data_IF_381461606572
#
_entry.id   IF_381461606572
#
_cell.length_a   1.000
_cell.length_b   1.000
_cell.length_c   1.000
_cell.angle_alpha   90.00
_cell.angle_beta   90.00
_cell.angle_gamma   90.00
#
_symmetry.space_group_name_H-M   'P 1'
#
loop_
_entity.id
_entity.type
_entity.pdbx_description
1 polymer ?
#
# COMPACT_ATOMS: atom_id res chain seq x y z
N UNK A 1 -39.06 38.91 -7.85
CA UNK A 1 -38.42 39.64 -8.77
C UNK A 1 -38.59 41.05 -9.02
N UNK A 2 -38.07 41.77 -8.69
CA UNK A 2 -37.27 43.38 -8.96
C UNK A 2 -36.90 43.53 -10.33
N UNK A 3 -37.05 44.97 -10.90
CA UNK A 3 -36.97 45.40 -12.22
C UNK A 3 -34.74 45.66 -11.93
N UNK A 4 -34.59 45.90 -11.02
CA UNK A 4 -33.38 45.91 -10.10
C UNK A 4 -32.36 44.48 -10.49
N UNK A 5 -33.19 43.30 -10.61
CA UNK A 5 -32.76 41.81 -10.57
C UNK A 5 -32.30 41.91 -12.12
N UNK A 6 -33.36 41.72 -12.96
CA UNK A 6 -33.12 42.06 -14.33
C UNK A 6 -32.15 43.22 -15.32
N UNK A 7 -31.81 43.87 -14.52
CA UNK A 7 -30.87 45.17 -14.79
C UNK A 7 -29.34 44.37 -14.77
N UNK A 8 -29.33 44.13 -13.56
CA UNK A 8 -28.11 43.50 -12.90
C UNK A 8 -27.51 42.15 -13.35
N UNK A 9 -28.59 41.34 -14.08
CA UNK A 9 -28.53 40.39 -14.51
C UNK A 9 -28.08 40.72 -16.37
N UNK A 10 -28.56 41.34 -16.56
CA UNK A 10 -28.55 42.03 -17.89
C UNK A 10 -26.68 42.55 -18.62
N UNK A 11 -26.09 43.39 -17.21
CA UNK A 11 -24.84 43.98 -17.22
C UNK A 11 -23.78 42.95 -16.92
N UNK A 12 -24.25 41.77 -16.34
CA UNK A 12 -23.31 40.75 -16.30
C UNK A 12 -22.86 39.78 -18.04
N UNK A 13 -24.26 39.35 -17.94
CA UNK A 13 -24.38 38.48 -19.51
C UNK A 13 -23.44 39.89 -20.58
N UNK A 14 -23.74 40.87 -21.04
CA UNK A 14 -23.27 41.62 -21.56
C UNK A 14 -21.77 42.02 -21.67
N UNK A 15 -21.09 41.94 -20.23
CA UNK A 15 -19.91 42.21 -19.96
C UNK A 15 -18.60 40.87 -20.09
N UNK A 16 -19.36 39.69 -20.16
CA UNK A 16 -18.42 38.55 -20.45
C UNK A 16 -19.17 38.11 -22.18
N UNK A 17 -17.11 38.42 -22.54
CA UNK A 17 -16.95 38.02 -23.87
C UNK A 17 -16.79 36.35 -24.29
N UNK A 18 -17.51 35.87 -25.23
CA UNK A 18 -18.03 34.39 -25.24
C UNK A 18 -16.37 33.68 -25.13
N UNK A 19 -16.53 32.76 -24.11
CA UNK A 19 -14.87 32.25 -23.97
C UNK A 19 -14.93 31.32 -25.32
N UNK A 20 -13.81 31.23 -25.67
CA UNK A 20 -13.46 30.27 -27.23
C UNK A 20 -13.85 29.05 -26.63
N UNK A 21 -14.27 28.13 -27.60
CA UNK A 21 -14.33 26.98 -27.64
C UNK A 21 -13.47 25.91 -26.82
N UNK A 22 -13.88 25.29 -26.03
CA UNK A 22 -13.02 24.72 -25.10
C UNK A 22 -12.19 23.34 -26.50
N UNK A 23 -10.66 23.52 -26.66
CA UNK A 23 -9.85 22.36 -27.44
C UNK A 23 -10.24 21.03 -27.11
N UNK A 24 -10.76 20.76 -28.09
CA UNK A 24 -11.04 18.97 -28.01
C UNK A 24 -10.04 18.45 -27.61
N UNK A 25 -9.86 18.30 -26.11
CA UNK A 25 -8.86 17.44 -25.75
C UNK A 25 -8.62 15.85 -26.01
N UNK A 26 -10.35 15.21 -25.75
CA UNK A 26 -10.65 13.83 -26.19
C UNK A 26 -9.89 13.87 -27.90
N UNK A 27 -9.89 14.25 -29.34
CA UNK A 27 -9.37 13.80 -30.08
C UNK A 27 -8.27 14.15 -30.18
N UNK A 28 -7.56 15.16 -29.19
CA UNK A 28 -5.54 15.23 -29.31
C UNK A 28 -5.16 13.99 -28.50
N UNK A 29 -6.14 13.63 -27.64
CA UNK A 29 -5.50 12.11 -26.77
C UNK A 29 -5.69 10.81 -27.38
N UNK A 30 -7.14 10.62 -28.04
CA UNK A 30 -7.15 9.92 -29.39
C UNK A 30 -5.86 9.73 -30.56
N UNK A 31 -5.51 10.88 -31.06
CA UNK A 31 -4.55 10.48 -31.89
C UNK A 31 -3.04 10.11 -31.18
N UNK A 32 -2.75 10.88 -30.22
CA UNK A 32 -1.92 10.05 -28.87
C UNK A 32 -1.52 8.79 -29.37
N UNK A 33 -2.64 8.38 -28.49
CA UNK A 33 -3.05 6.86 -28.24
C UNK A 33 -3.06 5.90 -29.37
N UNK A 34 -3.58 5.99 -30.50
CA UNK A 34 -3.14 5.86 -32.06
C UNK A 34 -1.91 5.60 -32.58
N UNK A 35 -1.19 7.08 -32.24
CA UNK A 35 0.69 7.09 -32.79
C UNK A 35 1.42 5.92 -31.90
N UNK A 36 1.07 6.21 -30.09
CA UNK A 36 1.57 4.84 -29.54
C UNK A 36 1.46 3.38 -29.95
N UNK A 37 0.10 3.23 -30.40
CA UNK A 37 -0.28 1.82 -30.44
C UNK A 37 1.00 1.19 -32.13
N UNK A 38 0.53 2.17 -32.68
CA UNK A 38 0.93 1.91 -34.19
C UNK A 38 2.42 1.52 -33.51
N UNK A 39 3.06 2.21 -33.09
CA UNK A 39 5.16 1.99 -32.86
C UNK A 39 5.19 1.03 -31.97
N UNK A 40 4.10 0.69 -30.98
CA UNK A 40 4.27 -0.79 -30.76
C UNK A 40 4.55 -2.10 -30.90
N UNK A 41 3.11 -1.67 -31.95
CA UNK A 41 2.89 -2.94 -33.19
C UNK A 41 4.34 -3.31 -34.39
N UNK A 42 4.50 -2.26 -34.23
CA UNK A 42 6.07 -2.51 -35.03
C UNK A 42 7.50 -3.07 -34.80
N UNK A 43 7.33 -2.60 -32.98
CA UNK A 43 8.32 -3.05 -32.35
C UNK A 43 8.66 -4.75 -32.29
N UNK A 44 7.47 -4.96 -31.84
CA UNK A 44 7.26 -6.54 -31.55
C UNK A 44 7.43 -7.85 -32.69
N UNK A 45 7.07 -7.05 -33.95
CA UNK A 45 7.05 -7.76 -35.09
C UNK A 45 8.60 -8.41 -35.34
N UNK A 46 9.69 -7.14 -34.91
CA UNK A 46 10.90 -7.60 -35.24
C UNK A 46 11.46 -8.51 -34.44
N UNK A 47 11.16 -8.77 -33.33
CA UNK A 47 11.71 -9.64 -32.58
C UNK A 47 11.59 -11.34 -32.28
N UNK A 48 10.38 -11.12 -32.65
CA UNK A 48 10.02 -12.88 -32.82
C UNK A 48 10.63 -13.55 -34.46
N UNK A 49 11.06 -12.78 -35.13
CA UNK A 49 12.11 -13.60 -36.79
C UNK A 49 13.22 -13.48 -36.29
N UNK A 50 14.03 -12.76 -35.06
CA UNK A 50 15.39 -13.36 -34.88
C UNK A 50 15.81 -14.35 -33.81
N UNK A 51 14.61 -14.88 -33.02
CA UNK A 51 14.84 -16.07 -32.53
C UNK A 51 14.73 -17.49 -33.24
N UNK A 52 14.22 -17.34 -34.52
CA UNK A 52 13.63 -18.40 -35.38
C UNK A 52 14.68 -18.99 -35.79
N UNK A 53 15.47 -17.47 -36.45
CA UNK A 53 17.09 -18.04 -37.49
C UNK A 53 17.85 -18.90 -36.83
N UNK A 54 17.93 -18.85 -35.14
CA UNK A 54 19.45 -19.11 -34.47
C UNK A 54 19.67 -20.55 -34.04
N UNK A 55 18.03 -21.58 -33.93
CA UNK A 55 17.67 -22.63 -33.46
C UNK A 55 18.63 -24.08 -34.21
N UNK A 56 19.25 -23.67 -35.43
CA UNK A 56 19.71 -24.99 -36.05
C UNK A 56 21.15 -24.60 -36.51
N UNK A 57 22.35 -24.95 -35.62
CA UNK A 57 23.49 -25.06 -35.94
C UNK A 57 24.73 -25.36 -35.14
N UNK A 58 25.07 -26.29 -34.12
CA UNK A 58 26.74 -26.64 -33.70
C UNK A 58 26.46 -27.79 -32.64
N UNK A 59 27.16 -28.73 -33.05
CA UNK A 59 27.51 -29.65 -32.63
C UNK A 59 28.34 -29.80 -30.90
N UNK A 60 28.27 -30.58 -29.85
CA UNK A 60 29.22 -31.48 -29.20
C UNK A 60 30.94 -30.31 -29.38
N UNK A 61 31.00 -29.82 -28.66
CA UNK A 61 32.30 -29.58 -27.52
C UNK A 61 31.94 -30.28 -26.36
N UNK A 62 32.84 -31.38 -25.97
CA UNK A 62 32.82 -32.04 -24.68
C UNK A 62 34.22 -31.52 -24.34
N UNK A 63 34.35 -30.11 -23.50
CA UNK A 63 35.63 -30.20 -22.32
C UNK A 63 35.52 -30.30 -21.03
N UNK A 64 36.51 -30.72 -20.10
CA UNK A 64 36.41 -31.47 -19.31
C UNK A 64 35.42 -30.73 -17.67
N UNK A 65 35.31 -31.88 -17.17
CA UNK A 65 34.72 -31.45 -16.04
C UNK A 65 35.57 -30.20 -15.20
N UNK A 66 35.03 -29.25 -15.27
CA UNK A 66 35.57 -28.31 -13.96
C UNK A 66 34.15 -28.37 -13.05
N UNK A 67 33.81 -29.56 -12.39
CA UNK A 67 33.29 -29.50 -11.08
C UNK A 67 33.57 -28.15 -10.59
N UNK A 68 33.00 -27.15 -10.09
CA UNK A 68 32.90 -25.91 -9.38
C UNK A 68 32.99 -26.62 -8.04
N UNK A 69 33.67 -26.99 -6.72
CA UNK A 69 33.19 -26.95 -5.56
C UNK A 69 31.99 -26.47 -5.05
N UNK A 70 30.71 -26.67 -4.79
CA UNK A 70 29.86 -26.40 -4.04
C UNK A 70 30.34 -24.91 -3.29
N UNK A 71 29.84 -23.79 -4.27
CA UNK A 71 29.89 -22.82 -2.79
C UNK A 71 29.45 -23.13 -1.33
N UNK A 72 29.93 -23.74 -0.58
CA UNK A 72 29.65 -23.79 0.90
C UNK A 72 29.29 -22.47 0.97
N UNK A 73 27.93 -22.44 1.35
CA UNK A 73 27.21 -21.15 2.03
C UNK A 73 28.06 -20.78 3.61
N UNK A 74 28.79 -20.27 4.01
CA UNK A 74 29.50 -19.53 4.70
C UNK A 74 28.14 -19.13 5.74
N UNK A 75 28.06 -19.38 6.76
CA UNK A 75 26.78 -18.96 7.84
C UNK A 75 27.31 -17.10 7.67
N UNK A 76 26.15 -16.86 7.63
CA UNK A 76 26.54 -14.96 7.38
C UNK A 76 26.93 -14.37 8.29
N UNK A 77 27.69 -13.81 8.16
CA UNK A 77 28.53 -12.71 9.34
C UNK A 77 27.77 -12.10 9.93
N UNK A 78 27.44 -12.10 11.27
CA UNK A 78 26.49 -11.21 12.20
C UNK A 78 24.94 -11.23 11.93
N UNK A 79 24.38 -11.20 13.31
CA UNK A 79 22.76 -11.10 13.64
C UNK A 79 22.40 -10.30 13.01
N UNK A 80 21.22 -10.33 12.75
CA UNK A 80 20.51 -8.74 12.12
C UNK A 80 19.35 -8.86 13.18
N UNK A 81 20.04 -7.66 14.03
CA UNK A 81 18.85 -7.02 14.67
C UNK A 81 18.20 -5.73 14.39
N UNK A 82 16.63 -5.66 14.21
CA UNK A 82 15.97 -4.71 13.55
C UNK A 82 15.90 -3.38 15.21
N UNK A 83 16.47 -2.66 14.75
CA UNK A 83 16.62 -1.19 15.91
C UNK A 83 15.08 -0.83 16.69
N UNK A 84 15.12 -0.69 17.70
CA UNK A 84 13.97 -0.74 18.34
C UNK A 84 13.29 0.50 18.93
N UNK A 85 14.49 1.99 18.74
CA UNK A 85 14.53 2.78 19.06
C UNK A 85 15.09 3.60 18.14
N UNK A 86 15.55 4.95 18.10
CA UNK A 86 16.08 6.12 17.66
C UNK A 86 17.35 6.25 18.19
N UNK A 87 17.76 5.46 19.38
CA UNK A 87 19.24 5.65 20.05
C UNK A 87 19.79 4.28 18.89
N UNK A 88 21.10 5.10 18.06
CA UNK A 88 21.93 4.41 17.47
C UNK A 88 21.89 5.43 15.91
N UNK A 89 20.64 5.88 15.52
CA UNK A 89 20.47 6.61 14.42
C UNK A 89 21.64 7.83 14.18
N UNK A 90 22.47 7.43 13.19
CA UNK A 90 23.65 8.79 12.53
C UNK A 90 23.14 9.98 12.90
N UNK A 91 23.73 10.69 13.58
CA UNK A 91 23.43 12.47 13.33
C UNK A 91 23.93 12.78 12.17
N UNK A 92 22.62 13.35 10.97
CA UNK A 92 22.05 13.82 10.01
C UNK A 92 23.51 15.07 9.33
N UNK A 93 24.28 15.29 10.30
CA UNK A 93 25.14 16.68 9.97
C UNK A 93 26.40 15.94 10.14
N UNK A 94 26.69 14.72 10.62
CA UNK A 94 27.90 14.11 10.76
C UNK A 94 28.32 12.93 9.46
N UNK A 95 27.58 12.66 8.87
CA UNK A 95 27.36 11.71 7.98
C UNK A 95 27.69 12.77 6.24
N UNK A 96 28.58 11.89 5.66
CA UNK A 96 29.50 12.39 4.58
C UNK A 96 27.71 12.43 3.05
N UNK A 97 27.70 13.79 2.30
CA UNK A 97 26.45 14.04 0.86
C UNK A 97 27.70 14.18 -0.14
N UNK A 98 26.72 14.01 -1.11
CA UNK A 98 27.12 14.63 -2.60
C UNK A 98 28.24 13.78 -2.83
N UNK A 99 29.16 12.56 -2.71
CA UNK A 99 30.30 11.97 -3.06
C UNK A 99 29.44 10.82 -4.41
N UNK A 100 30.19 10.54 -4.54
CA UNK A 100 29.73 9.38 -6.12
C UNK A 100 30.03 7.83 -5.24
N UNK A 101 30.20 7.71 -4.29
CA UNK A 101 30.02 6.75 -3.19
C UNK A 101 28.93 6.17 -3.37
N UNK A 102 28.92 4.84 -3.32
CA UNK A 102 27.04 3.78 -3.05
C UNK A 102 26.94 3.87 -1.95
N UNK A 103 25.45 4.26 -1.46
CA UNK A 103 25.33 4.44 -0.20
C UNK A 103 25.17 3.26 0.74
N UNK A 104 25.30 1.61 0.29
CA UNK A 104 25.34 0.50 0.61
C UNK A 104 26.48 -0.33 -0.58
N UNK A 105 27.14 -1.39 -0.26
CA UNK A 105 28.08 -2.22 -0.81
C UNK A 105 26.39 -3.02 -1.65
N UNK A 106 27.38 -3.53 -3.42
CA UNK A 106 26.52 -4.37 -3.77
C UNK A 106 26.46 -5.92 -2.84
N UNK A 107 25.55 -6.62 -3.05
CA UNK A 107 25.65 -8.27 -3.02
C UNK A 107 24.76 -8.80 -1.92
N UNK A 108 24.20 -7.86 -1.06
CA UNK A 108 23.20 -8.30 -0.14
C UNK A 108 22.46 -9.37 -0.60
N UNK A 109 21.86 -10.71 0.31
CA UNK A 109 21.48 -11.17 -0.03
C UNK A 109 19.85 -11.37 0.78
N UNK A 110 19.64 -10.41 1.75
CA UNK A 110 18.31 -10.02 2.50
C UNK A 110 18.29 -8.54 3.00
N UNK A 111 17.47 -8.27 2.82
CA UNK A 111 17.19 -6.87 3.43
C UNK A 111 15.60 -7.02 4.35
N UNK A 112 16.11 -6.61 5.89
CA UNK A 112 15.08 -6.36 6.68
C UNK A 112 14.45 -4.96 6.63
N UNK A 113 13.65 -5.04 6.52
CA UNK A 113 12.16 -3.34 6.58
C UNK A 113 11.79 -3.37 8.14
N UNK A 114 12.23 -2.53 8.80
CA UNK A 114 12.55 -2.31 10.19
C UNK A 114 11.52 -1.53 10.49
N UNK A 115 10.48 -0.93 11.71
CA UNK A 115 9.61 0.40 12.06
C UNK A 115 10.51 0.67 13.18
N UNK A 116 10.60 1.67 13.21
CA UNK A 116 11.46 2.63 14.87
C UNK A 116 10.24 3.81 15.03
N UNK A 117 9.27 3.49 16.50
CA UNK A 117 8.59 4.44 16.73
C UNK A 117 10.10 6.03 17.30
N UNK A 118 9.44 6.99 16.92
CA UNK A 118 10.16 8.30 16.88
C UNK A 118 9.17 8.92 18.21
N UNK A 119 8.12 8.96 18.77
CA UNK A 119 7.68 9.65 19.49
C UNK A 119 6.46 8.80 20.37
N UNK A 120 6.22 8.88 21.54
CA UNK A 120 4.98 8.21 22.93
C UNK A 120 3.60 9.08 21.79
N UNK A 121 3.67 9.91 21.25
CA UNK A 121 2.46 11.24 20.95
C UNK A 121 1.06 10.38 20.35
N UNK A 122 1.32 9.67 20.15
CA UNK A 122 0.17 8.76 19.68
C UNK A 122 0.58 6.82 19.38
N UNK A 123 0.29 6.17 20.11
CA UNK A 123 0.90 4.76 20.19
C UNK A 123 0.38 3.95 18.89
N UNK A 124 0.06 3.92 17.42
CA UNK A 124 -0.41 3.85 16.50
C UNK A 124 -1.04 2.06 17.30
N UNK A 125 -1.86 1.82 17.14
CA UNK A 125 -2.65 0.65 17.76
C UNK A 125 -1.98 -0.56 17.64
N UNK A 126 -1.46 -0.65 15.86
CA UNK A 126 -0.41 -1.90 15.55
C UNK A 126 0.80 -1.38 14.80
N UNK A 127 1.32 -1.79 15.45
CA UNK A 127 3.48 -1.96 14.14
C UNK A 127 3.19 -3.13 13.43
N UNK A 128 3.44 -2.79 12.28
CA UNK A 128 3.86 -4.28 11.71
C UNK A 128 5.55 -4.84 12.43
N UNK A 129 5.47 -6.26 12.33
CA UNK A 129 6.61 -6.83 13.07
C UNK A 129 7.61 -6.52 11.45
N UNK A 130 8.97 -6.97 11.96
CA UNK A 130 10.13 -6.77 10.80
C UNK A 130 9.68 -7.59 9.03
N UNK A 131 9.67 -7.53 8.36
CA UNK A 131 9.26 -7.71 6.76
C UNK A 131 10.83 -7.76 6.08
N UNK A 132 11.34 -9.45 6.07
CA UNK A 132 12.25 -9.84 5.13
C UNK A 132 12.27 -9.73 3.86
N UNK A 133 13.15 -9.42 2.79
CA UNK A 133 12.99 -9.81 1.91
C UNK A 133 13.90 -10.27 1.43
N UNK A 134 14.02 -11.28 0.44
CA UNK A 134 15.24 -12.43 0.30
C UNK A 134 15.18 -12.20 -1.28
N UNK A 135 14.12 -12.15 -2.08
CA UNK A 135 13.83 -12.28 -3.61
C UNK A 135 13.70 -10.62 -4.30
N UNK A 136 14.34 -10.39 -5.22
CA UNK A 136 14.68 -8.72 -5.50
C UNK A 136 15.74 -7.59 -5.09
N UNK A 137 16.23 -8.61 -3.96
CA UNK A 137 17.52 -7.50 -3.39
C UNK A 137 18.24 -6.77 -3.61
N UNK A 138 18.84 -7.04 -4.91
CA UNK A 138 19.39 -6.16 -6.11
C UNK A 138 19.14 -5.51 -6.58
N UNK A 139 17.92 -5.33 -7.07
CA UNK A 139 16.92 -4.40 -7.63
C UNK A 139 17.07 -3.14 -6.49
N UNK A 140 16.65 -3.72 -4.92
CA UNK A 140 16.13 -2.48 -4.05
C UNK A 140 17.77 -2.03 -3.57
N UNK A 141 18.92 -2.47 -3.60
CA UNK A 141 20.21 -1.86 -3.00
C UNK A 141 20.51 -0.96 -4.18
N UNK A 142 20.22 -1.78 -5.94
CA UNK A 142 20.51 -0.64 -7.15
C UNK A 142 19.56 0.81 -7.09
N UNK A 143 18.58 0.63 -6.51
CA UNK A 143 18.02 1.40 -6.21
C UNK A 143 18.25 2.56 -5.33
N UNK A 144 18.47 1.96 -3.64
CA UNK A 144 19.49 2.66 -2.93
C UNK A 144 20.40 3.64 -3.46
N UNK A 145 21.17 3.36 -4.39
CA UNK A 145 22.54 3.28 -4.96
C UNK A 145 22.32 4.54 -6.22
N UNK A 146 20.90 4.58 -6.35
CA UNK A 146 20.75 4.96 -7.78
C UNK A 146 20.15 6.92 -6.79
N UNK A 147 20.07 6.40 -5.53
CA UNK A 147 19.45 8.12 -4.74
C UNK A 147 20.52 9.02 -5.82
N UNK A 148 20.01 10.35 -5.38
CA UNK A 148 20.64 11.83 -5.75
C UNK A 148 21.78 11.51 -4.54
N UNK A 149 23.10 12.13 -5.20
CA UNK A 149 23.64 12.16 -3.80
C UNK A 149 23.56 13.27 -2.39
N UNK A 150 22.37 14.31 -2.95
CA UNK A 150 22.32 15.16 -2.11
C UNK A 150 20.79 15.34 -2.17
N UNK A 151 19.93 15.66 -1.11
CA UNK A 151 18.55 16.33 -0.67
C UNK A 151 18.19 17.04 -2.17
N UNK A 152 17.17 17.03 -2.74
CA UNK A 152 16.77 18.01 -4.33
C UNK A 152 15.87 18.70 -3.39
N UNK A 153 14.91 18.66 -2.60
CA UNK A 153 13.75 19.58 -2.90
C UNK A 153 13.53 20.74 -1.40
N UNK A 154 15.36 21.02 -0.99
CA UNK A 154 15.58 21.99 -0.13
C UNK A 154 15.03 21.73 1.29
N UNK A 155 14.39 20.91 1.58
CA UNK A 155 14.05 20.57 2.87
C UNK A 155 15.44 20.36 3.93
N UNK A 156 16.28 19.87 3.13
CA UNK A 156 17.71 19.21 3.96
C UNK A 156 18.73 20.36 3.19
N UNK A 157 18.77 21.59 2.71
CA UNK A 157 19.41 22.46 2.62
C UNK A 157 20.12 22.62 3.77
N UNK A 158 21.45 22.79 4.12
CA UNK A 158 22.32 23.44 4.58
C UNK A 158 22.13 25.28 4.57
N UNK A 159 21.89 25.52 6.02
CA UNK A 159 21.95 26.84 5.76
C UNK A 159 23.56 27.38 5.60
N UNK A 160 23.42 28.37 6.01
CA UNK A 160 24.82 29.43 5.91
C UNK A 160 25.70 29.00 6.74
N UNK A 161 25.29 28.31 7.81
CA UNK A 161 25.95 27.37 8.51
C UNK A 161 26.14 26.33 8.73
N UNK A 162 26.02 25.45 8.03
CA UNK A 162 25.80 23.98 7.90
C UNK A 162 24.67 23.30 8.70
N UNK A 163 23.44 23.71 9.29
CA UNK A 163 23.16 23.30 9.51
C UNK A 163 21.76 22.75 8.84
N UNK A 164 21.22 21.17 8.74
CA UNK A 164 20.01 20.44 8.38
C UNK A 164 19.01 20.72 8.83
N UNK A 165 18.00 22.01 8.29
CA UNK A 165 16.64 22.39 8.79
C UNK A 165 15.63 21.78 8.35
N UNK A 166 15.51 20.31 8.52
CA UNK A 166 14.41 19.01 8.15
C UNK A 166 13.21 20.10 8.59
N UNK A 167 12.25 20.18 7.94
CA UNK A 167 10.77 20.60 8.18
C UNK A 167 9.96 19.90 8.79
N UNK A 168 9.77 19.65 10.17
CA UNK A 168 9.68 19.02 11.57
C UNK A 168 8.06 18.47 10.34
N UNK A 169 7.71 17.90 9.77
CA UNK A 169 6.12 16.71 9.83
C UNK A 169 6.54 15.78 11.36
N UNK A 170 5.45 15.83 11.95
CA UNK A 170 5.35 15.28 13.40
C UNK A 170 5.23 13.58 12.66
N UNK A 171 6.24 13.16 12.37
CA UNK A 171 6.10 11.63 11.94
C UNK A 171 6.36 10.37 13.58
N UNK A 172 5.62 9.94 13.35
CA UNK A 172 5.39 8.98 14.76
C UNK A 172 6.38 7.76 14.57
N UNK A 173 7.19 7.17 13.00
CA UNK A 173 7.78 5.77 12.46
C UNK A 173 8.65 6.88 11.71
N UNK A 174 9.70 5.74 11.94
CA UNK A 174 10.99 5.98 11.21
C UNK A 174 11.15 4.54 10.17
N UNK A 175 11.41 4.45 8.95
CA UNK A 175 12.00 3.29 8.46
C UNK A 175 13.20 3.13 8.48
N UNK A 176 14.00 1.78 8.71
CA UNK A 176 15.10 0.98 9.00
C UNK A 176 15.28 -0.27 7.65
N UNK A 177 16.32 -0.01 6.76
CA UNK A 177 16.30 -1.11 6.38
C UNK A 177 17.82 -1.76 6.77
N UNK A 178 17.88 -3.18 7.28
CA UNK A 178 19.12 -3.97 7.27
C UNK A 178 19.45 -4.62 6.21
N UNK A 179 20.51 -4.37 5.81
CA UNK A 179 20.90 -5.26 4.49
C UNK A 179 21.72 -6.05 4.98
N UNK A 180 21.48 -7.68 4.95
CA UNK A 180 22.57 -8.76 5.43
C UNK A 180 23.24 -9.09 4.12
N UNK A 181 24.62 -9.56 4.72
CA UNK A 181 25.29 -10.10 3.40
C UNK A 181 25.93 -11.54 3.59
N UNK A 182 26.22 -12.30 2.91
CA UNK A 182 26.87 -13.68 3.28
C UNK A 182 28.42 -13.54 3.65
N UNK A 183 29.11 -12.65 3.07
CA UNK A 183 30.42 -12.13 3.36
C UNK A 183 31.46 -11.15 4.39
N UNK A 184 30.38 -10.39 4.75
CA UNK A 184 30.42 -8.95 5.99
C UNK A 184 29.28 -8.99 6.57
N UNK A 185 29.50 -8.07 7.70
CA UNK A 185 28.72 -7.44 8.43
C UNK A 185 27.36 -6.96 7.82
N UNK A 186 26.11 -6.99 8.49
CA UNK A 186 25.03 -6.09 8.14
C UNK A 186 25.12 -4.63 7.96
N UNK A 187 25.14 -3.66 6.87
CA UNK A 187 24.71 -2.05 7.07
C UNK A 187 23.09 -1.93 6.97
N UNK A 188 23.16 -0.84 8.02
CA UNK A 188 22.13 -0.44 8.67
C UNK A 188 21.71 1.07 8.06
N UNK A 189 20.78 0.63 7.02
CA UNK A 189 19.97 2.40 6.30
C UNK A 189 18.97 2.87 7.02
N UNK A 190 19.43 4.24 7.85
CA UNK A 190 18.25 4.71 8.52
C UNK A 190 17.41 5.74 7.69
N UNK A 191 16.25 5.91 7.66
CA UNK A 191 15.92 6.61 6.75
C UNK A 191 14.95 7.77 7.13
N UNK A 192 15.12 9.18 7.24
CA UNK A 192 14.44 10.09 7.57
C UNK A 192 13.20 10.96 6.36
N UNK A 193 12.17 10.95 6.87
CA UNK A 193 11.36 11.34 5.72
C UNK A 193 11.02 12.47 5.82
N UNK A 194 11.11 13.49 6.86
CA UNK A 194 11.43 14.73 7.18
C UNK A 194 12.53 15.59 6.49
N UNK A 195 13.51 14.80 6.64
CA UNK A 195 14.99 15.65 5.30
C UNK A 195 14.94 14.84 4.56
N UNK A 196 14.05 13.77 4.19
CA UNK A 196 14.01 13.04 2.69
C UNK A 196 15.85 13.03 2.41
N UNK A 197 15.96 12.09 3.60
CA UNK A 197 17.52 11.23 3.35
C UNK A 197 17.21 9.53 3.66
N UNK A 198 18.23 8.84 3.04
CA UNK A 198 18.92 7.51 3.59
C UNK A 198 20.29 7.60 4.05
N UNK A 199 20.28 7.18 5.01
CA UNK A 199 21.87 7.10 5.76
C UNK A 199 22.40 5.84 6.28
N UNK A 200 23.50 5.80 6.15
CA UNK A 200 24.27 5.05 6.89
C UNK A 200 25.26 5.71 8.45
N UNK A 201 26.10 4.72 8.80
CA UNK A 201 26.61 5.42 9.91
C UNK A 201 28.14 6.29 9.19
N UNK A 202 27.78 6.45 7.86
CA UNK A 202 29.31 6.99 7.43
C UNK A 202 28.92 8.01 6.03
N UNK A 203 27.25 8.00 5.53
CA UNK A 203 27.37 7.82 4.48
C UNK A 203 25.60 8.62 4.11
N UNK A 204 25.40 9.48 3.70
CA UNK A 204 23.96 9.78 3.27
C UNK A 204 23.71 9.98 1.64
N UNK A 205 22.29 9.92 1.30
CA UNK A 205 21.99 10.34 0.17
C UNK A 205 20.24 11.32 0.36
N UNK A 206 20.07 11.21 -0.85
CA UNK A 206 18.72 11.97 -0.82
C UNK A 206 17.61 11.13 -1.14
N UNK A 207 16.76 10.78 -0.83
CA UNK A 207 15.88 9.83 -0.69
C UNK A 207 14.30 10.14 -1.39
N UNK A 208 14.06 8.95 -2.34
CA UNK A 208 12.92 9.16 -3.13
C UNK A 208 11.82 7.81 -2.08
N UNK A 209 10.78 7.53 -1.25
CA UNK A 209 10.01 7.42 -0.77
C UNK A 209 9.59 6.01 -1.86
N UNK A 210 9.77 6.46 -3.05
CA UNK A 210 9.30 5.18 -4.22
C UNK A 210 9.93 3.76 -3.96
N UNK A 211 11.26 3.63 -3.24
CA UNK A 211 11.98 2.74 -2.93
C UNK A 211 10.78 1.68 -1.84
N UNK A 212 10.37 2.26 -0.84
CA UNK A 212 9.72 1.43 0.00
C UNK A 212 8.51 1.07 -0.54
N UNK A 213 7.64 1.48 -1.74
CA UNK A 213 6.86 0.89 -2.15
C UNK A 213 7.06 -0.10 -3.12
N UNK A 214 8.46 -0.08 -3.95
CA UNK A 214 8.91 -1.15 -4.17
C UNK A 214 9.48 -2.28 -3.63
N UNK A 215 10.01 -2.36 -2.64
CA UNK A 215 10.09 -2.29 -1.43
C UNK A 215 8.76 -4.06 -0.97
N UNK A 216 8.14 -2.87 -0.70
CA UNK A 216 7.02 -3.34 -0.22
C UNK A 216 5.97 -4.28 -1.31
N UNK A 217 6.13 -3.92 -2.23
CA UNK A 217 5.46 -4.59 -3.57
C UNK A 217 6.12 -5.55 -3.52
N UNK A 218 7.52 -6.01 -3.75
CA UNK A 218 8.69 -7.16 -3.53
C UNK A 218 8.40 -8.19 -2.45
N UNK A 219 7.80 -7.45 -1.53
CA UNK A 219 7.88 -8.49 -0.42
C UNK A 219 6.36 -9.37 -0.52
N UNK A 220 5.40 -8.37 -0.21
CA UNK A 220 3.53 -8.89 -1.24
C UNK A 220 4.09 -10.31 -2.27
N UNK A 221 4.96 -9.58 -3.09
CA UNK A 221 5.18 -10.86 -4.29
C UNK A 221 5.90 -11.98 -3.73
N UNK A 222 6.50 -11.64 -2.68
CA UNK A 222 7.39 -13.24 -2.19
C UNK A 222 6.26 -13.59 -1.25
N UNK A 223 5.61 -12.60 -0.19
CA UNK A 223 4.68 -14.10 0.33
C UNK A 223 3.64 -14.62 -0.58
N UNK A 224 3.09 -13.84 -1.45
CA UNK A 224 2.21 -14.65 -2.12
C UNK A 224 2.64 -16.26 -3.07
N UNK A 225 4.07 -16.17 -3.26
CA UNK A 225 4.73 -17.42 -3.83
C UNK A 225 5.12 -18.14 -2.56
N UNK A 226 5.28 -18.04 -1.19
CA UNK A 226 5.76 -18.43 -0.13
C UNK A 226 4.64 -19.20 0.72
N UNK A 227 3.71 -18.20 0.38
CA UNK A 227 2.32 -18.57 1.66
C UNK A 227 1.71 -19.84 0.65
N UNK A 228 1.14 -21.19 1.62
CA UNK A 228 0.82 -21.78 0.72
C UNK A 228 -0.81 -21.77 1.37
N UNK A 229 -1.76 -21.07 0.52
CA UNK A 229 -3.45 -20.81 0.75
C UNK A 229 -4.05 -21.71 1.31
N UNK A 230 -3.42 -23.27 1.59
CA UNK A 230 -4.21 -24.23 2.29
C UNK A 230 -4.35 -24.15 4.07
N UNK A 231 -2.89 -23.13 4.25
CA UNK A 231 -2.53 -23.04 5.66
C UNK A 231 -3.21 -21.51 6.31
N UNK A 232 -3.75 -20.46 5.08
CA UNK A 232 -4.56 -19.24 5.44
C UNK A 232 -5.55 -20.04 6.43
N UNK A 233 -5.79 -18.74 7.39
CA UNK A 233 -6.67 -19.58 8.60
C UNK A 233 -7.93 -18.58 8.48
N UNK A 234 -8.94 -19.33 8.64
CA UNK A 234 -10.16 -18.09 8.34
C UNK A 234 -10.30 -17.12 9.87
N UNK A 235 -10.57 -15.96 9.38
CA UNK A 235 -11.37 -15.30 10.69
C UNK A 235 -12.45 -16.25 11.45
N UNK A 236 -12.74 -16.07 12.52
CA UNK A 236 -13.58 -16.30 13.32
C UNK A 236 -14.90 -15.26 13.39
N UNK A 237 -16.18 -15.29 12.99
CA UNK A 237 -17.21 -14.79 13.77
C UNK A 237 -17.27 -14.80 15.30
N UNK A 238 -16.84 -13.60 15.81
CA UNK A 238 -17.37 -13.89 17.76
C UNK A 238 -18.44 -14.18 17.89
N UNK A 239 -18.86 -14.51 18.89
CA UNK A 239 -20.46 -14.56 19.21
C UNK A 239 -21.09 -13.39 19.40
N UNK A 240 -20.35 -12.57 20.24
CA UNK A 240 -20.74 -11.31 20.22
C UNK A 240 -19.81 -9.97 20.28
N UNK A 241 -20.07 -9.08 19.96
CA UNK A 241 -18.91 -7.92 19.78
C UNK A 241 -19.99 -6.72 20.77
N UNK A 242 -18.83 -6.11 21.08
CA UNK A 242 -19.31 -4.67 22.20
C UNK A 242 -20.02 -3.23 20.91
N UNK A 243 -20.99 -3.07 21.27
CA UNK A 243 -21.57 -2.04 20.62
C UNK A 243 -20.78 -0.64 20.78
N UNK A 244 -19.62 -0.20 20.83
CA UNK A 244 -18.23 0.67 21.12
C UNK A 244 -17.79 -0.19 19.97
N UNK A 245 -17.41 -0.76 19.52
CA UNK A 245 -16.30 -1.31 18.02
C UNK A 245 -17.71 -0.59 17.11
N UNK A 246 -18.84 -0.90 16.71
CA UNK A 246 -19.28 -0.55 15.87
C UNK A 246 -19.42 0.58 15.35
N UNK A 247 -19.54 1.94 16.27
CA UNK A 247 -18.91 3.42 16.68
C UNK A 247 -17.94 4.08 17.07
N UNK A 248 -17.02 3.44 17.57
CA UNK A 248 -15.64 4.64 17.64
C UNK A 248 -14.62 3.48 16.69
N UNK A 249 -14.82 2.12 17.10
CA UNK A 249 -13.45 1.60 16.42
C UNK A 249 -13.27 1.93 15.03
N UNK A 250 -12.36 1.82 14.34
CA UNK A 250 -12.36 1.55 13.15
C UNK A 250 -11.77 -0.31 12.46
N UNK A 251 -12.35 -0.32 11.05
CA UNK A 251 -12.27 -2.35 10.98
C UNK A 251 -10.53 -1.98 10.99
N UNK A 252 -10.14 -3.43 11.54
CA UNK A 252 -8.61 -3.54 11.64
C UNK A 252 -8.66 -3.91 10.01
N UNK A 253 -7.11 -3.42 9.35
CA UNK A 253 -6.89 -3.70 8.23
C UNK A 253 -5.01 -4.17 8.51
N UNK A 254 -4.88 -4.97 7.82
CA UNK A 254 -3.56 -5.98 8.44
C UNK A 254 -3.14 -6.34 6.86
N UNK A 255 -3.49 -6.32 5.88
CA UNK A 255 -2.97 -5.77 4.38
C UNK A 255 -2.22 -5.12 4.11
N UNK A 256 -2.78 -3.85 4.71
CA UNK A 256 -2.05 -2.51 4.37
C UNK A 256 -0.61 -2.47 4.64
N UNK A 257 -0.28 -3.42 5.87
CA UNK A 257 0.99 -3.23 6.34
C UNK A 257 2.27 -4.14 5.04
N UNK A 258 1.42 -4.75 4.13
CA UNK A 258 1.93 -5.24 3.19
C UNK A 258 1.70 -4.21 1.90
N UNK A 259 1.21 -3.12 1.98
CA UNK A 259 0.68 -2.17 0.48
C UNK A 259 1.38 -0.75 0.77
N UNK A 260 2.18 -0.50 0.07
CA UNK A 260 2.99 0.82 -0.02
C UNK A 260 1.62 1.70 0.01
N UNK A 261 0.57 2.32 -1.13
CA UNK A 261 -0.76 2.44 -1.46
C UNK A 261 -1.54 2.22 -0.82
N UNK A 262 -2.78 3.64 -0.51
CA UNK A 262 -3.83 2.94 0.04
C UNK A 262 -4.72 2.23 -0.62
N UNK A 263 -4.53 2.51 -2.33
CA UNK A 263 -5.49 2.04 -3.31
C UNK A 263 -4.37 1.49 -4.03
N UNK A 264 -5.36 -0.02 -4.93
CA UNK A 264 -6.49 -0.26 -4.51
C UNK A 264 -6.59 -1.04 -3.00
N UNK A 265 -7.64 -1.08 -2.17
CA UNK A 265 -7.32 -1.61 -0.76
C UNK A 265 -7.24 -2.79 -0.62
N UNK A 266 -7.61 -3.70 -1.90
CA UNK A 266 -7.41 -5.31 -1.95
C UNK A 266 -6.32 -5.70 -2.91
N UNK A 267 -5.25 -5.81 -2.45
CA UNK A 267 -3.90 -5.47 -4.17
C UNK A 267 -3.64 -6.69 -4.30
N UNK A 268 -3.81 -7.95 -3.33
CA UNK A 268 -3.88 -9.56 -3.81
C UNK A 268 -5.09 -10.49 -3.79
N UNK A 269 -5.30 -11.16 -4.49
CA UNK A 269 -6.37 -12.22 -4.76
C UNK A 269 -6.44 -12.53 -3.04
N UNK A 270 -8.01 -12.66 -3.06
CA UNK A 270 -8.78 -13.14 -2.10
C UNK A 270 -8.52 -14.68 -1.63
N UNK A 271 -8.07 -15.04 -0.70
CA UNK A 271 -8.16 -17.22 -0.52
C UNK A 271 -9.07 -17.00 0.23
N UNK A 272 -9.74 -16.26 1.46
CA UNK A 272 -10.99 -16.79 1.94
C UNK A 272 -11.88 -15.37 3.05
N UNK A 273 -12.92 -15.90 3.24
CA UNK A 273 -13.81 -14.30 3.68
C UNK A 273 -14.40 -15.07 4.54
N UNK A 274 -14.97 -14.66 5.50
CA UNK A 274 -15.54 -14.69 6.85
C UNK A 274 -16.83 -13.59 7.05
N UNK A 275 -17.97 -13.59 6.60
CA UNK A 275 -19.12 -12.72 7.00
C UNK A 275 -20.02 -13.34 7.80
N UNK A 276 -20.48 -12.74 8.37
CA UNK A 276 -20.95 -11.98 9.74
C UNK A 276 -21.88 -11.06 10.32
N UNK A 277 -23.61 -11.82 10.26
CA UNK A 277 -24.30 -10.71 10.37
C UNK A 277 -24.77 -10.67 11.92
N UNK A 278 -24.69 -9.33 12.77
CA UNK A 278 -25.42 -9.16 14.14
C UNK A 278 -26.47 -8.39 14.35
N UNK A 279 -27.32 -8.69 15.29
CA UNK A 279 -28.20 -7.93 15.13
C UNK A 279 -27.75 -6.85 16.96
N UNK A 280 -28.50 -5.75 16.96
CA UNK A 280 -27.52 -5.30 17.73
C UNK A 280 -28.90 -4.73 18.80
N UNK A 281 -28.75 -5.03 20.14
CA UNK A 281 -29.04 -4.77 21.05
C UNK A 281 -28.24 -3.79 22.83
N UNK A 282 -28.96 -2.71 22.79
CA UNK A 282 -28.02 -1.81 23.80
C UNK A 282 -26.84 -1.90 23.49
N UNK A 283 -25.63 -2.29 24.01
CA UNK A 283 -24.40 -2.14 24.62
C UNK A 283 -23.91 -3.35 23.68
N UNK A 284 -24.60 -4.35 22.45
CA UNK A 284 -23.85 -5.56 22.30
C UNK A 284 -24.81 -5.96 21.22
N UNK A 285 -23.60 -6.36 20.25
CA UNK A 285 -24.37 -7.05 18.92
C UNK A 285 -24.24 -8.56 18.83
N UNK A 286 -25.49 -9.31 19.14
CA UNK A 286 -25.36 -10.80 18.94
C UNK A 286 -24.98 -11.79 17.54
N UNK A 287 -24.07 -12.25 17.41
CA UNK A 287 -23.67 -13.34 15.95
C UNK A 287 -25.45 -14.12 15.35
N UNK A 288 -26.07 -13.79 15.00
CA UNK A 288 -27.22 -14.32 14.24
C UNK A 288 -26.92 -14.97 13.17
N UNK A 289 -26.08 -14.52 12.17
CA UNK A 289 -26.01 -15.67 10.94
C UNK A 289 -24.59 -15.67 10.66
N UNK A 290 -23.41 -16.38 9.77
CA UNK A 290 -22.16 -16.94 9.68
C UNK A 290 -22.08 -17.15 8.34
N UNK A 291 -21.25 -17.11 7.37
CA UNK A 291 -20.85 -17.73 6.21
C UNK A 291 -19.00 -17.03 6.13
N UNK A 292 -18.80 -18.63 6.34
CA UNK A 292 -17.25 -18.55 5.64
C UNK A 292 -16.90 -19.51 4.04
N UNK A 293 -16.26 -18.88 3.21
CA UNK A 293 -16.60 -18.80 1.65
C UNK A 293 -14.49 -18.90 1.04
N UNK A 294 -14.57 -20.18 0.85
CA UNK A 294 -12.62 -20.41 0.13
C UNK A 294 -13.07 -19.90 -1.32
N UNK A 295 -13.88 -20.72 -2.10
CA UNK A 295 -14.50 -20.76 -3.28
C UNK A 295 -14.84 -19.39 -3.90
N UNK A 296 -14.92 -19.11 -4.90
CA UNK A 296 -14.62 -18.02 -5.24
C UNK A 296 -14.35 -16.05 -4.42
N UNK A 297 -13.93 -16.49 -3.64
CA UNK A 297 -13.35 -15.68 -2.29
C UNK A 297 -12.63 -14.62 -3.32
N UNK A 298 -12.05 -14.53 -4.44
CA UNK A 298 -11.55 -13.38 -5.31
C UNK A 298 -12.66 -12.85 -5.69
N UNK A 299 -13.93 -13.01 -6.25
CA UNK A 299 -15.06 -12.77 -6.62
C UNK A 299 -15.17 -11.20 -6.07
N UNK A 300 -15.26 -11.39 -4.51
CA UNK A 300 -15.19 -10.64 -3.79
C UNK A 300 -14.49 -8.86 -3.93
N UNK A 301 -13.01 -9.79 -4.57
CA UNK A 301 -12.24 -8.40 -4.29
C UNK A 301 -12.35 -6.79 -5.26
N UNK A 302 -12.51 -7.14 -6.31
CA UNK A 302 -13.09 -6.10 -7.26
C UNK A 302 -14.14 -5.45 -6.54
N UNK A 303 -15.51 -6.24 -5.76
CA UNK A 303 -17.13 -5.36 -5.42
C UNK A 303 -16.04 -4.96 -4.30
N UNK A 304 -15.82 -4.69 -3.46
CA UNK A 304 -14.99 -4.19 -2.35
C UNK A 304 -13.45 -2.82 -2.84
N UNK A 305 -13.28 -3.24 -3.95
CA UNK A 305 -12.26 -2.53 -4.18
C UNK A 305 -12.98 -1.09 -4.63
N UNK A 306 -13.80 -1.33 -5.53
CA UNK A 306 -14.92 -0.39 -6.23
C UNK A 306 -15.71 0.10 -4.94
N UNK A 307 -16.42 -0.18 -4.18
CA UNK A 307 -17.26 0.08 -2.84
C UNK A 307 -16.03 0.58 -2.36
N UNK A 308 -15.21 0.91 -1.71
CA UNK A 308 -14.06 1.74 -1.13
C UNK A 308 -12.89 2.33 -2.12
N UNK A 309 -13.01 3.06 -3.16
CA UNK A 309 -12.44 3.29 -4.03
C UNK A 309 -12.40 4.98 -3.38
N UNK A 310 -11.16 5.33 -3.48
CA UNK A 310 -11.22 6.76 -3.03
C UNK A 310 -12.17 8.06 -3.74
N UNK A 311 -12.71 7.87 -4.98
CA UNK A 311 -13.58 8.72 -5.52
C UNK A 311 -14.95 8.04 -5.50
N UNK A 312 -15.31 7.15 -4.41
CA UNK A 312 -16.47 7.45 -4.14
C UNK A 312 -16.92 7.99 -2.81
N UNK A 313 -17.14 8.96 -2.75
CA UNK A 313 -17.66 10.10 -2.23
C UNK A 313 -19.33 10.08 -2.00
N UNK A 314 -20.16 9.82 -1.09
CA UNK A 314 -21.16 9.59 -0.35
C UNK A 314 -21.89 8.88 0.29
N UNK A 315 -22.37 8.89 1.42
CA UNK A 315 -22.89 8.67 2.50
C UNK A 315 -24.45 8.75 2.35
N UNK A 316 -25.12 7.56 2.58
CA UNK A 316 -26.92 8.03 2.72
C UNK A 316 -26.74 8.94 4.41
N UNK A 317 -25.74 8.20 5.35
CA UNK A 317 -26.20 8.73 6.83
C UNK A 317 -25.65 9.67 6.88
N UNK A 318 -25.30 10.87 6.27
CA UNK A 318 -23.97 12.00 6.45
C UNK A 318 -23.32 10.47 6.64
N UNK A 319 -21.75 11.38 6.97
CA UNK A 319 -20.36 10.31 7.04
C UNK A 319 -20.72 9.32 8.15
N UNK A 320 -20.26 7.96 8.06
CA UNK A 320 -20.39 7.10 9.44
C UNK A 320 -19.46 7.83 10.89
N UNK A 321 -20.46 8.15 11.97
CA UNK A 321 -20.91 9.12 12.19
C UNK A 321 -19.19 10.25 13.16
N UNK A 322 -19.45 11.07 12.70
CA UNK A 322 -18.86 11.93 14.15
C UNK A 322 -19.87 11.73 15.02
N UNK A 323 -19.57 10.96 15.97
CA UNK A 323 -20.30 10.42 17.70
C UNK A 323 -20.66 11.19 17.75
N UNK A 324 -21.63 12.18 17.73
CA UNK A 324 -22.97 12.93 18.77
C UNK A 324 -24.15 13.17 17.71
N UNK A 325 -24.73 11.62 18.16
CA UNK A 325 -26.20 12.29 18.34
C UNK A 325 -26.70 10.52 16.87
N UNK A 326 -25.99 9.91 16.29
CA UNK A 326 -26.63 8.91 15.60
C UNK A 326 -26.68 7.41 16.62
N UNK A 327 -28.15 6.97 16.17
CA UNK A 327 -28.14 6.16 17.29
C UNK A 327 -27.42 4.53 16.62
N UNK A 328 -27.04 3.82 17.14
CA UNK A 328 -26.29 2.18 16.96
C UNK A 328 -27.06 1.95 15.56
N UNK A 329 -26.66 1.11 14.80
CA UNK A 329 -27.74 0.34 13.86
C UNK A 329 -28.09 -0.59 14.75
N UNK A 330 -29.20 -1.37 14.02
CA UNK A 330 -30.15 -2.49 14.38
C UNK A 330 -29.91 -3.77 13.84
N UNK A 331 -29.11 -3.94 12.71
CA UNK A 331 -28.14 -5.22 12.10
C UNK A 331 -27.10 -4.21 11.49
N UNK A 332 -25.90 -5.23 11.68
CA UNK A 332 -24.47 -5.24 11.49
C UNK A 332 -23.71 -6.06 10.43
N UNK A 333 -22.91 -5.83 9.52
CA UNK A 333 -22.43 -7.23 9.20
C UNK A 333 -21.52 -6.55 8.53
N UNK A 334 -20.12 -7.70 9.54
CA UNK A 334 -18.99 -8.05 9.13
C UNK A 334 -18.37 -8.54 7.92
N UNK A 335 -17.42 -7.93 7.43
CA UNK A 335 -16.83 -9.26 6.38
C UNK A 335 -15.38 -8.81 6.35
N UNK A 336 -14.46 -9.99 7.38
CA UNK A 336 -13.42 -10.03 7.41
C UNK A 336 -12.59 -10.96 6.30
N UNK A 337 -11.77 -10.58 5.40
CA UNK A 337 -10.97 -11.29 4.92
C UNK A 337 -9.37 -11.62 4.83
N UNK A 338 -9.15 -12.95 4.10
CA UNK A 338 -7.58 -13.31 4.01
C UNK A 338 -7.21 -13.03 2.75
N UNK A 339 -6.20 -12.34 2.52
CA UNK A 339 -5.23 -12.38 0.80
C UNK A 339 -4.50 -13.52 1.03
N UNK A 340 -4.14 -13.60 -0.36
CA UNK A 340 -2.85 -14.53 -0.86
C UNK A 340 -1.59 -14.76 0.60
N UNK A 341 -1.32 -13.17 0.52
CA UNK A 341 -0.42 -13.33 1.65
C UNK A 341 -0.19 -13.86 3.05
N UNK A 342 -1.88 -14.22 3.60
CA UNK A 342 -2.72 -14.38 4.73
C UNK A 342 -2.74 -13.08 5.58
N UNK A 343 -2.39 -12.07 4.85
CA UNK A 343 -3.05 -10.55 5.66
C UNK A 343 -4.42 -10.73 6.09
N UNK A 344 -5.03 -9.72 6.83
CA UNK A 344 -6.69 -9.95 7.07
C UNK A 344 -7.08 -8.36 6.88
N UNK A 345 -8.03 -8.08 6.18
CA UNK A 345 -8.75 -7.07 6.45
C UNK A 345 -10.43 -6.87 6.71
N UNK A 346 -11.14 -6.69 7.60
CA UNK A 346 -12.21 -6.18 7.88
C UNK A 346 -13.13 -4.70 7.03
N UNK A 347 -14.10 -5.45 7.11
CA UNK A 347 -15.24 -4.33 6.43
C UNK A 347 -16.17 -4.20 6.76
N UNK A 348 -17.11 -3.39 7.15
CA UNK A 348 -18.43 -3.36 8.07
C UNK A 348 -19.33 -2.81 7.31
N UNK A 349 -20.81 -3.41 7.39
CA UNK A 349 -21.63 -2.80 6.45
C UNK A 349 -22.74 -2.78 7.50
N UNK A 350 -23.71 -1.20 8.03
CA UNK A 350 -24.26 -1.02 8.57
C UNK A 350 -25.91 -1.14 7.49
N UNK A 351 -26.63 -1.68 7.99
CA UNK A 351 -28.57 -1.23 7.04
C UNK A 351 -29.36 -1.09 7.64
N UNK A 352 -29.07 -0.54 8.82
CA UNK A 352 -30.62 0.26 9.20
C UNK A 352 -29.95 1.50 10.64
N UNK A 353 -30.32 2.26 11.14
CA UNK A 353 -31.45 2.96 10.15
C UNK A 353 -31.09 3.32 8.72
N UNK A 354 -29.80 3.76 8.72
CA UNK A 354 -29.30 4.19 7.14
C UNK A 354 -28.20 3.07 6.70
N UNK A 355 -27.51 2.99 5.24
CA UNK A 355 -26.68 2.00 4.54
C UNK A 355 -25.49 3.00 4.23
N UNK A 356 -24.46 1.82 5.13
CA UNK A 356 -22.96 2.63 5.01
C UNK A 356 -21.83 1.19 5.04
N UNK A 357 -21.24 1.65 4.28
CA UNK A 357 -19.74 0.56 4.26
C UNK A 357 -18.54 1.34 4.58
N UNK A 358 -18.05 0.58 6.31
CA UNK A 358 -16.64 1.35 6.03
C UNK A 358 -15.60 0.06 6.12
N UNK A 359 -14.60 1.14 6.19
CA UNK A 359 -13.24 0.15 6.28
C UNK A 359 -11.83 1.38 6.55
N UNK A 360 -10.95 0.94 7.03
CA UNK A 360 -9.70 1.31 8.09
C UNK A 360 -9.97 3.61 7.56
N UNK A 361 -9.34 3.13 5.86
CA UNK A 361 -9.39 4.72 4.80
C UNK A 361 -10.65 5.21 4.79
N UNK A 362 -11.96 4.47 4.75
CA UNK A 362 -13.18 5.13 3.85
C UNK A 362 -14.21 4.41 4.43
N UNK A 363 -15.53 5.30 4.00
CA UNK A 363 -16.36 5.65 4.65
C UNK A 363 -17.14 5.79 3.46
N UNK A 364 -18.28 5.27 3.00
CA UNK A 364 -18.99 5.03 1.64
C UNK A 364 -20.37 4.63 1.77
N UNK A 365 -21.19 4.43 1.21
CA UNK A 365 -22.34 4.17 1.04
C UNK A 365 -22.08 2.88 0.18
N UNK A 366 -22.65 1.67 0.82
CA UNK A 366 -22.86 0.61 0.62
C UNK A 366 -23.15 -0.09 -1.15
N UNK A 367 -22.36 -0.48 -1.53
CA UNK A 367 -22.79 -0.52 -3.31
C UNK A 367 -23.92 -1.66 -3.28
N UNK A 368 -24.53 -1.54 -4.17
CA UNK A 368 -25.98 -2.55 -4.75
C UNK A 368 -25.14 -3.94 -5.09
N UNK A 369 -23.67 -3.65 -5.58
CA UNK A 369 -23.44 -5.24 -5.96
C UNK A 369 -22.70 -5.81 -4.47
N UNK A 370 -21.76 -5.07 -3.68
CA UNK A 370 -21.40 -5.20 -2.16
C UNK A 370 -22.54 -5.96 -1.28
N UNK A 371 -23.86 -5.26 -1.22
CA UNK A 371 -25.38 -5.53 -0.51
C UNK A 371 -25.96 -7.15 -1.43
N UNK A 372 -25.47 -7.20 -2.73
CA UNK A 372 -26.22 -8.29 -2.96
C UNK A 372 -25.56 -9.75 -2.99
N UNK A 373 -23.72 -9.05 -2.73
CA UNK A 373 -23.12 -9.99 -2.53
C UNK A 373 -23.06 -10.78 -0.98
N UNK A 374 -23.73 -9.72 -0.15
CA UNK A 374 -23.90 -10.02 1.61
C UNK A 374 -25.45 -10.78 1.57
N UNK A 375 -26.10 -10.18 0.77
CA UNK A 375 -27.60 -11.24 0.40
C UNK A 375 -27.16 -12.45 0.23
N UNK A 376 -26.29 -13.16 -0.50
CA UNK A 376 -26.02 -14.04 -0.84
C UNK A 376 -25.40 -15.29 -0.13
N UNK A 377 -24.57 -14.32 0.22
CA UNK A 377 -24.00 -15.78 1.42
C UNK A 377 -25.01 -15.31 3.33
N UNK A 378 -25.46 -13.76 3.69
CA UNK A 378 -26.13 -14.00 4.87
C UNK A 378 -26.99 -13.86 5.16
N UNK A 379 -28.16 -14.27 3.62
CA UNK A 379 -29.66 -13.64 3.17
C UNK A 379 -29.87 -12.48 3.31
N UNK A 380 -31.41 -12.31 3.41
CA UNK A 380 -31.31 -10.72 3.38
C UNK A 380 -31.75 -10.25 4.87
N UNK A 381 -31.28 -9.35 5.17
CA UNK A 381 -31.18 -8.86 6.40
C UNK A 381 -32.95 -8.51 7.01
N UNK A 382 -33.00 -8.62 8.53
CA UNK A 382 -34.56 -8.56 9.24
C UNK A 382 -34.78 -7.31 8.47
N UNK A 383 -36.03 -7.72 7.47
CA UNK A 383 -36.89 -6.70 7.15
C UNK A 383 -38.11 -5.31 8.43
N UNK A 384 -37.74 -4.64 8.69
CA UNK A 384 -38.67 -3.65 9.62
C UNK A 384 -39.94 -3.32 8.64
#
# INVERSE_FOLDING_TARGET
MTRDDEDIRRLFTDAVPPLPAPRDRIAEVGTRVRRHRRRVVTTTAAAVTLIVALGVALPTLRGPDRTTPPVTATDPAGEVVCPTSIAGRPDLDAVRYGDDEPLVPPGAVEIINCQVQVDNLHSAPEIPGPRALTTGVDEIVRMLNAQPSRPTDGRGRPYADGELRCTAAAQQEQTVLVLRYADREPVTVWTDSNCRVAVTATHGRGVDFGIFSTFLDRYREQLVATTDPATITTPACPATIPAERMSDSKPPDRIRFHHSDPYPILPTPLIEVAACRYEVNDDTAELVRQEQRRADADDLRPILNETFDRSATRSDCGGWPDWRGHPLPTTFDTLTVADATGATAEFWVRHSPCRNARHLFANNQATPLLLDALTGMLGRPPGR
#
